data_IF_007994478802
#
_entry.id   IF_007994478802
#
_cell.length_a   1.000
_cell.length_b   1.000
_cell.length_c   1.000
_cell.angle_alpha   90.00
_cell.angle_beta   90.00
_cell.angle_gamma   90.00
#
_symmetry.space_group_name_H-M   'P 1'
#
loop_
_entity.id
_entity.type
_entity.pdbx_description
1 polymer ?
#
# COMPACT_ATOMS: atom_id res chain seq x y z
N UNK A 1 24.83 38.09 -62.33
CA UNK A 1 24.19 37.63 -60.89
C UNK A 1 24.77 36.37 -60.70
N UNK A 2 25.59 36.59 -59.47
CA UNK A 2 26.00 35.41 -59.16
C UNK A 2 25.26 34.54 -58.28
N UNK A 3 25.21 32.95 -58.21
CA UNK A 3 26.06 31.95 -58.52
C UNK A 3 25.64 30.58 -57.79
N UNK A 4 26.31 29.68 -58.39
CA UNK A 4 25.91 28.40 -57.96
C UNK A 4 25.81 27.81 -56.72
N UNK A 5 25.11 27.37 -56.06
CA UNK A 5 25.45 25.93 -54.70
C UNK A 5 24.40 25.16 -55.38
N UNK A 6 24.68 23.95 -55.58
CA UNK A 6 23.97 22.34 -54.95
C UNK A 6 23.51 21.82 -53.94
N UNK A 7 23.23 21.50 -53.37
CA UNK A 7 23.03 20.15 -52.04
C UNK A 7 21.50 19.51 -52.29
N UNK A 8 20.79 18.26 -52.74
CA UNK A 8 21.11 16.92 -51.99
C UNK A 8 20.73 17.25 -50.56
N UNK A 9 20.06 16.58 -49.80
CA UNK A 9 19.64 15.27 -49.56
C UNK A 9 18.53 14.55 -49.24
N UNK A 10 18.10 13.51 -49.68
CA UNK A 10 16.45 12.86 -49.36
C UNK A 10 16.75 12.21 -48.27
N UNK A 11 15.39 12.56 -47.45
CA UNK A 11 15.30 11.61 -46.32
C UNK A 11 14.00 11.81 -45.41
N UNK A 12 13.16 11.03 -44.87
CA UNK A 12 12.55 9.43 -44.76
C UNK A 12 11.23 10.09 -44.61
N UNK A 13 10.37 8.85 -44.66
CA UNK A 13 9.23 8.22 -44.63
C UNK A 13 8.60 9.08 -43.35
N UNK A 14 7.77 9.54 -42.32
CA UNK A 14 6.51 8.54 -42.30
C UNK A 14 5.09 9.73 -42.66
N UNK A 15 4.19 9.17 -43.01
CA UNK A 15 2.66 9.33 -42.94
C UNK A 15 2.41 9.77 -41.57
N UNK A 16 2.65 11.28 -41.26
CA UNK A 16 2.60 12.04 -39.91
C UNK A 16 1.08 12.67 -40.32
N UNK A 17 0.28 11.61 -39.64
CA UNK A 17 -1.31 12.05 -39.07
C UNK A 17 -0.73 13.02 -38.45
N UNK A 18 -1.30 14.37 -38.49
CA UNK A 18 -1.07 15.32 -37.14
C UNK A 18 -2.00 14.96 -36.63
N UNK A 19 -1.84 14.32 -35.48
CA UNK A 19 -2.57 13.97 -34.32
C UNK A 19 -2.72 15.06 -33.09
N UNK A 20 -3.26 16.75 -33.87
CA UNK A 20 -3.53 17.39 -33.11
C UNK A 20 -4.30 16.96 -31.88
N UNK A 21 -3.83 17.29 -31.10
CA UNK A 21 -4.21 16.87 -29.40
C UNK A 21 -5.69 18.22 -29.60
N UNK A 22 -7.15 17.59 -29.51
CA UNK A 22 -8.50 18.73 -29.40
C UNK A 22 -8.37 18.42 -27.86
N UNK A 23 -8.48 19.26 -27.08
CA UNK A 23 -9.00 19.65 -26.16
C UNK A 23 -10.25 20.65 -26.21
N UNK A 24 -11.41 20.06 -25.25
CA UNK A 24 -12.60 20.31 -25.23
C UNK A 24 -12.43 21.18 -24.43
N UNK A 25 -11.38 22.07 -23.58
CA UNK A 25 -11.90 22.72 -22.04
C UNK A 25 -9.82 23.24 -22.52
N UNK A 26 -10.25 24.78 -22.55
CA UNK A 26 -9.04 25.55 -22.19
C UNK A 26 -8.10 24.98 -21.17
N UNK A 27 -6.71 24.22 -21.29
CA UNK A 27 -5.64 24.28 -20.42
C UNK A 27 -5.00 25.14 -19.48
N UNK A 28 -5.81 26.22 -19.32
CA UNK A 28 -4.96 27.24 -18.38
C UNK A 28 -3.59 27.16 -19.36
N UNK A 29 -2.69 27.57 -17.82
CA UNK A 29 -0.96 27.86 -18.19
C UNK A 29 -0.25 26.69 -18.94
N UNK A 30 -1.07 25.47 -19.35
CA UNK A 30 -0.81 24.14 -19.75
C UNK A 30 -1.11 24.29 -21.55
N UNK A 31 -0.46 22.72 -22.23
CA UNK A 31 -0.48 22.58 -23.51
C UNK A 31 -1.15 21.29 -23.97
N UNK A 32 -2.11 21.44 -24.22
CA UNK A 32 -2.83 20.01 -24.81
C UNK A 32 -1.54 19.08 -26.04
N UNK A 33 -1.63 18.15 -25.17
CA UNK A 33 -0.63 16.96 -25.27
C UNK A 33 -1.12 15.78 -25.99
N UNK A 34 -2.55 15.68 -25.25
CA UNK A 34 -3.36 14.56 -25.77
C UNK A 34 -5.08 14.77 -26.00
N UNK A 35 -5.86 13.75 -26.62
CA UNK A 35 -7.13 14.23 -27.04
C UNK A 35 -7.77 14.39 -25.16
N UNK A 36 -8.44 15.86 -24.76
CA UNK A 36 -8.62 16.02 -23.66
C UNK A 36 -7.66 16.12 -22.31
N UNK A 37 -6.72 16.21 -22.73
CA UNK A 37 -5.60 15.58 -21.90
C UNK A 37 -4.21 16.87 -22.26
N UNK A 38 -4.46 17.87 -20.82
CA UNK A 38 -3.24 18.90 -20.93
C UNK A 38 -2.42 18.81 -20.14
N UNK A 39 -0.91 18.87 -20.66
CA UNK A 39 0.32 18.59 -20.12
C UNK A 39 0.62 20.00 -19.16
N UNK A 40 0.79 20.71 -18.29
CA UNK A 40 0.71 21.56 -17.06
C UNK A 40 2.21 22.03 -17.29
N UNK A 41 2.35 23.18 -16.40
CA UNK A 41 3.87 23.46 -15.90
C UNK A 41 4.29 22.65 -14.80
N UNK A 42 3.76 21.99 -13.84
CA UNK A 42 4.17 21.38 -12.88
C UNK A 42 4.86 20.07 -13.86
N UNK A 43 4.26 19.49 -14.76
CA UNK A 43 4.69 18.30 -15.60
C UNK A 43 3.91 17.24 -15.79
N UNK A 44 2.44 17.44 -14.55
CA UNK A 44 1.52 16.13 -14.61
C UNK A 44 0.49 16.79 -16.05
N UNK A 45 -0.18 15.39 -16.04
CA UNK A 45 -1.20 15.71 -17.51
C UNK A 45 -2.34 15.41 -16.94
N UNK A 46 -3.07 16.59 -16.95
CA UNK A 46 -4.72 16.42 -16.33
C UNK A 46 -5.56 17.01 -17.56
N UNK A 47 -7.28 17.06 -17.24
CA UNK A 47 -7.88 17.50 -17.95
C UNK A 47 -7.83 18.87 -18.05
N UNK A 48 -7.84 19.55 -17.21
CA UNK A 48 -7.05 21.08 -16.75
C UNK A 48 -6.50 21.31 -15.90
N UNK A 49 -5.50 22.42 -16.18
CA UNK A 49 -4.40 22.80 -14.99
C UNK A 49 -4.54 23.83 -14.25
N UNK A 50 -6.73 23.99 -14.22
CA UNK A 50 -6.85 25.33 -13.23
C UNK A 50 -7.47 24.21 -11.74
N UNK A 51 -7.40 22.91 -12.22
CA UNK A 51 -6.96 22.04 -10.72
C UNK A 51 -5.88 22.32 -9.64
N UNK A 52 -5.50 23.16 -8.91
CA UNK A 52 -4.48 23.18 -7.73
C UNK A 52 -4.53 21.65 -8.09
N UNK A 53 -3.03 21.26 -8.57
CA UNK A 53 -3.19 19.50 -7.91
C UNK A 53 -3.04 19.35 -6.29
N UNK A 54 -3.72 18.19 -5.97
CA UNK A 54 -3.59 17.77 -4.66
C UNK A 54 -2.00 17.72 -4.35
N UNK A 55 -1.57 17.39 -5.34
CA UNK A 55 0.46 18.01 -5.20
C UNK A 55 0.78 19.63 -5.20
N UNK A 56 0.06 20.48 -5.21
CA UNK A 56 0.53 21.60 -4.20
C UNK A 56 0.92 21.81 -3.21
N UNK A 57 1.67 20.99 -2.99
CA UNK A 57 2.20 20.26 -1.71
C UNK A 57 3.39 19.61 -1.58
N UNK A 58 4.20 20.03 -1.38
CA UNK A 58 5.47 19.50 -1.46
C UNK A 58 5.67 18.15 -0.65
N UNK A 59 4.32 18.15 0.60
CA UNK A 59 4.29 17.10 1.56
C UNK A 59 3.15 15.83 0.99
N UNK A 60 3.62 14.92 0.83
CA UNK A 60 2.89 13.60 0.71
C UNK A 60 1.96 13.06 1.76
N UNK A 61 0.90 13.39 2.03
CA UNK A 61 -0.12 13.14 2.89
C UNK A 61 -0.24 11.31 2.72
N UNK A 62 -0.22 10.73 3.89
CA UNK A 62 -0.64 9.07 3.89
C UNK A 62 -2.40 8.74 4.45
N UNK A 63 -2.73 7.65 4.60
CA UNK A 63 -4.01 7.40 4.92
C UNK A 63 -5.05 8.28 4.96
N UNK A 64 -5.56 9.08 3.78
CA UNK A 64 -6.23 9.77 3.81
C UNK A 64 -5.90 10.67 4.19
N UNK A 65 -5.16 11.93 4.46
CA UNK A 65 -4.73 12.90 5.06
C UNK A 65 -5.05 14.07 3.99
N UNK A 66 -5.58 15.13 4.18
CA UNK A 66 -5.80 16.19 3.35
C UNK A 66 -4.20 17.63 3.51
N UNK A 67 -3.79 17.67 2.57
CA UNK A 67 -2.78 18.68 2.34
C UNK A 67 -3.72 20.18 1.86
N UNK A 68 -3.12 21.35 3.06
CA UNK A 68 -3.29 22.19 3.23
C UNK A 68 -1.88 23.27 3.70
N UNK A 69 -1.65 24.02 2.42
CA UNK A 69 -0.59 24.79 2.37
C UNK A 69 0.97 24.15 3.35
N UNK A 70 1.35 23.07 2.75
CA UNK A 70 2.28 22.26 3.18
C UNK A 70 2.47 21.76 4.19
N UNK A 71 1.24 21.51 5.02
CA UNK A 71 0.62 20.47 5.91
C UNK A 71 -0.33 19.58 5.93
N UNK A 72 0.27 18.46 6.38
CA UNK A 72 -0.84 17.42 6.29
C UNK A 72 -2.00 17.27 7.72
N UNK A 73 -3.04 17.94 7.42
CA UNK A 73 -4.15 17.73 8.21
C UNK A 73 -4.92 16.40 8.11
N UNK A 74 -4.57 15.24 9.34
CA UNK A 74 -4.05 13.90 9.36
C UNK A 74 -5.87 13.73 9.93
N UNK A 75 -6.39 12.85 9.64
CA UNK A 75 -7.46 12.25 10.10
C UNK A 75 -7.34 11.49 11.49
N UNK A 76 -8.97 11.53 11.95
CA UNK A 76 -8.49 10.77 13.34
C UNK A 76 -7.99 9.68 13.83
N UNK A 77 -6.91 9.63 14.68
CA UNK A 77 -6.09 8.15 14.76
C UNK A 77 -5.07 8.01 14.15
N UNK A 78 -4.37 9.04 13.35
CA UNK A 78 -3.50 9.38 12.43
C UNK A 78 -2.75 10.75 13.11
N UNK A 79 -1.02 10.79 12.88
CA UNK A 79 -0.34 12.07 13.40
C UNK A 79 1.06 11.88 12.68
N UNK A 80 1.42 13.06 12.90
CA UNK A 80 3.16 12.72 12.37
C UNK A 80 3.00 13.92 10.86
N UNK A 81 4.32 14.32 10.44
CA UNK A 81 3.89 15.37 9.03
C UNK A 81 3.65 14.83 8.05
N UNK A 82 3.39 13.41 8.11
CA UNK A 82 2.72 12.78 6.57
C UNK A 82 1.40 11.87 6.98
N UNK A 83 1.33 12.05 8.29
CA UNK A 83 -0.21 10.99 8.62
C UNK A 83 0.10 9.68 8.70
N UNK A 84 1.44 8.94 8.55
CA UNK A 84 2.18 7.92 8.62
C UNK A 84 1.65 7.15 10.05
N UNK A 85 2.02 8.06 11.14
CA UNK A 85 1.95 7.52 12.63
C UNK A 85 0.26 7.11 13.09
N UNK A 86 -0.14 6.25 13.61
CA UNK A 86 -1.35 5.65 13.91
C UNK A 86 -1.07 5.74 15.29
N UNK A 87 -2.53 6.97 16.03
CA UNK A 87 -2.59 7.05 17.30
C UNK A 87 -3.79 6.02 18.02
N UNK A 88 -3.46 5.62 18.86
CA UNK A 88 -4.05 4.41 19.21
C UNK A 88 -4.83 5.34 21.19
N UNK A 89 -5.91 5.53 20.58
CA UNK A 89 -6.74 6.58 22.10
C UNK A 89 -6.51 5.67 23.57
N UNK A 90 -6.32 4.27 23.54
CA UNK A 90 -5.96 3.61 24.03
C UNK A 90 -4.96 3.22 24.35
N UNK A 91 -3.85 2.90 24.94
CA UNK A 91 -2.08 2.61 24.96
C UNK A 91 -2.22 1.41 25.25
N UNK A 92 -1.59 0.43 23.94
CA UNK A 92 -1.85 -1.25 23.76
C UNK A 92 -0.87 -1.64 24.93
N UNK A 93 -1.04 -2.22 25.80
CA UNK A 93 -0.48 -3.23 26.83
C UNK A 93 0.29 -4.11 26.69
N UNK A 94 0.86 -4.57 28.23
CA UNK A 94 1.80 -5.64 27.73
C UNK A 94 3.00 -5.61 26.52
N UNK A 95 3.38 -4.58 26.35
CA UNK A 95 4.46 -4.11 24.87
C UNK A 95 3.86 -4.09 24.03
N UNK A 96 2.75 -4.29 23.89
CA UNK A 96 1.98 -4.08 22.36
C UNK A 96 2.00 -2.65 21.41
N UNK A 97 2.02 -2.77 20.23
CA UNK A 97 2.34 -1.55 19.25
C UNK A 97 1.59 -1.42 18.51
N UNK A 98 1.29 -0.11 18.35
CA UNK A 98 0.13 0.83 17.68
C UNK A 98 0.20 0.55 16.52
N UNK A 99 -0.32 -0.02 15.66
CA UNK A 99 -0.37 -0.72 14.24
C UNK A 99 -1.30 0.26 13.68
N UNK A 100 -2.13 0.84 14.00
CA UNK A 100 -3.43 1.60 13.10
C UNK A 100 -4.32 2.00 14.23
N UNK A 101 -5.39 3.00 14.00
CA UNK A 101 -6.38 3.45 14.68
C UNK A 101 -6.98 2.16 15.50
N UNK A 102 -6.82 2.72 17.08
CA UNK A 102 -7.35 1.84 17.91
C UNK A 102 -7.00 0.16 17.52
N UNK A 103 -5.86 0.05 16.99
CA UNK A 103 -5.46 -1.37 16.61
C UNK A 103 -3.94 -1.18 17.42
N UNK A 104 -3.60 -2.76 18.04
CA UNK A 104 -2.76 -2.75 18.52
C UNK A 104 -2.27 -4.43 18.31
N UNK A 105 -1.05 -4.46 17.58
CA UNK A 105 0.21 -5.58 17.35
C UNK A 105 0.33 -6.17 18.58
N UNK A 106 0.02 -7.28 19.40
CA UNK A 106 0.79 -7.77 20.21
C UNK A 106 1.71 -8.93 20.33
N UNK A 107 2.17 -8.96 21.38
CA UNK A 107 3.65 -9.66 21.51
C UNK A 107 3.00 -11.28 21.87
N UNK A 108 3.51 -12.33 21.49
CA UNK A 108 3.26 -13.17 21.42
C UNK A 108 2.91 -13.72 23.11
N UNK A 109 1.56 -14.44 22.87
CA UNK A 109 1.07 -14.75 24.45
C UNK A 109 0.25 -13.80 25.06
N UNK A 110 0.01 -12.75 24.49
CA UNK A 110 -0.82 -11.57 24.18
C UNK A 110 -1.94 -11.30 23.33
N UNK A 111 -3.27 -11.19 23.67
CA UNK A 111 -4.49 -11.26 22.81
C UNK A 111 -5.60 -10.00 23.08
N UNK A 112 -6.86 -9.70 22.69
CA UNK A 112 -7.72 -8.43 23.08
C UNK A 112 -7.02 -6.95 21.98
N UNK A 113 -8.23 -6.13 22.00
CA UNK A 113 -7.94 -5.61 21.25
C UNK A 113 -7.15 -4.24 21.91
N UNK A 114 -6.38 -3.95 22.91
CA UNK A 114 -5.28 -3.57 23.90
C UNK A 114 -4.11 -4.55 24.30
N UNK A 115 -4.30 -6.12 23.89
CA UNK A 115 -3.35 -6.99 24.11
C UNK A 115 -3.36 -6.98 25.73
N UNK A 116 -4.62 -6.89 26.70
CA UNK A 116 -4.88 -6.95 27.68
C UNK A 116 -5.23 -8.36 28.37
N UNK A 117 -5.34 -9.39 27.49
CA UNK A 117 -5.55 -10.22 27.74
C UNK A 117 -4.07 -11.46 27.59
N UNK A 118 -4.12 -12.04 29.04
CA UNK A 118 -2.95 -13.35 28.43
C UNK A 118 -3.49 -14.23 27.43
N UNK A 119 -2.79 -14.59 26.32
CA UNK A 119 -3.88 -15.63 25.83
C UNK A 119 -3.31 -17.00 26.10
N UNK A 120 -4.02 -18.12 26.43
CA UNK A 120 -4.22 -19.09 27.02
C UNK A 120 -3.92 -20.26 26.18
N UNK A 121 -3.71 -19.70 24.98
CA UNK A 121 -3.33 -20.85 23.86
C UNK A 121 -1.79 -20.81 23.74
N UNK A 122 -0.93 -19.62 24.13
CA UNK A 122 0.28 -19.82 23.93
C UNK A 122 1.06 -20.57 25.16
N UNK A 123 0.40 -21.11 26.07
CA UNK A 123 0.94 -22.10 27.49
C UNK A 123 1.10 -23.35 26.73
N UNK A 124 0.24 -23.56 25.37
CA UNK A 124 0.14 -25.28 25.07
C UNK A 124 1.66 -25.41 24.11
N UNK A 125 2.52 -24.23 23.82
CA UNK A 125 4.11 -24.55 23.25
C UNK A 125 4.99 -25.03 24.60
N UNK A 126 4.22 -24.46 25.70
CA UNK A 126 5.04 -24.86 26.96
C UNK A 126 4.68 -26.22 27.75
N UNK A 127 3.63 -26.74 27.87
CA UNK A 127 3.20 -28.09 28.04
C UNK A 127 3.72 -29.51 27.00
N UNK A 128 3.71 -29.49 25.96
CA UNK A 128 4.78 -30.24 25.58
C UNK A 128 6.35 -30.11 25.07
N UNK A 129 7.16 -30.45 25.84
CA UNK A 129 8.18 -31.09 25.83
C UNK A 129 8.20 -32.65 26.34
N UNK A 130 7.20 -33.03 27.09
CA UNK A 130 7.29 -34.26 27.38
C UNK A 130 6.37 -35.51 26.79
N UNK A 131 4.92 -34.73 26.51
CA UNK A 131 4.23 -35.52 26.03
C UNK A 131 4.53 -36.11 24.27
N UNK A 132 5.07 -35.14 23.51
CA UNK A 132 5.42 -35.52 22.59
C UNK A 132 6.28 -36.82 22.46
N UNK A 133 7.22 -37.15 23.43
CA UNK A 133 8.08 -38.36 23.55
C UNK A 133 7.67 -39.14 23.97
N UNK A 134 6.76 -39.16 24.89
CA UNK A 134 5.39 -40.74 24.94
C UNK A 134 4.90 -40.87 23.94
N UNK A 135 4.79 -40.04 22.88
CA UNK A 135 3.31 -40.32 21.73
C UNK A 135 4.23 -40.95 20.57
N UNK A 136 5.11 -40.88 20.63
CA UNK A 136 6.28 -41.49 19.06
C UNK A 136 6.23 -43.43 18.99
N UNK A 137 5.94 -44.02 20.54
CA UNK A 137 5.74 -45.17 20.17
C UNK A 137 4.37 -45.39 20.42
N UNK A 138 3.90 -45.11 21.32
CA UNK A 138 2.18 -45.09 21.29
C UNK A 138 1.40 -45.25 20.53
N UNK A 139 1.63 -43.55 20.03
CA UNK A 139 0.64 -43.54 18.33
C UNK A 139 1.11 -43.83 17.31
N UNK A 140 2.32 -45.10 17.24
CA UNK A 140 2.56 -45.77 16.09
C UNK A 140 1.52 -46.82 16.52
N UNK A 141 2.03 -47.92 17.99
CA UNK A 141 1.09 -48.93 17.98
C UNK A 141 -0.33 -48.75 17.86
N UNK A 142 -1.29 -47.71 18.42
CA UNK A 142 -2.77 -47.18 18.33
C UNK A 142 -2.50 -47.38 16.77
N UNK A 143 -2.10 -46.78 16.06
CA UNK A 143 -2.31 -46.34 14.36
C UNK A 143 -2.01 -48.22 14.00
N UNK A 144 -1.45 -48.88 14.21
CA UNK A 144 -1.30 -50.14 13.42
C UNK A 144 -2.78 -50.81 14.24
N UNK A 145 -2.88 -50.25 15.49
CA UNK A 145 -4.10 -51.33 16.23
C UNK A 145 -5.92 -50.79 15.64
N UNK A 146 -5.36 -49.64 14.95
CA UNK A 146 -6.59 -48.70 13.96
C UNK A 146 -7.61 -48.30 15.17
N UNK A 147 -6.71 -47.88 16.10
CA UNK A 147 -7.89 -47.14 16.74
C UNK A 147 -7.70 -45.25 16.60
N UNK A 148 -6.86 -44.96 15.81
CA UNK A 148 -6.96 -43.45 16.03
C UNK A 148 -6.47 -43.26 14.67
N UNK A 149 -6.94 -41.91 13.97
CA UNK A 149 -7.23 -41.29 12.71
C UNK A 149 -5.73 -40.62 12.23
N UNK A 150 -5.09 -40.35 11.66
CA UNK A 150 -4.07 -39.14 10.95
C UNK A 150 -4.95 -38.13 11.05
N UNK A 151 -4.17 -36.66 11.72
CA UNK A 151 -4.43 -35.44 11.42
C UNK A 151 -4.77 -35.39 9.95
N UNK A 152 -5.93 -35.10 9.43
CA UNK A 152 -6.40 -34.52 8.19
C UNK A 152 -5.71 -33.39 8.18
N UNK A 153 -5.14 -33.08 6.74
CA UNK A 153 -4.57 -31.77 7.06
C UNK A 153 -5.13 -30.64 6.23
N UNK A 154 -4.90 -29.32 6.83
CA UNK A 154 -6.02 -28.31 6.56
C UNK A 154 -5.98 -27.80 5.35
N UNK A 155 -7.59 -27.55 5.29
CA UNK A 155 -8.06 -27.58 3.88
C UNK A 155 -8.13 -26.02 3.40
N UNK A 156 -7.48 -25.47 2.44
CA UNK A 156 -7.38 -24.46 2.04
C UNK A 156 -8.73 -23.32 1.82
N UNK A 157 -8.90 -22.63 2.73
CA UNK A 157 -9.82 -21.78 2.74
C UNK A 157 -10.18 -20.78 1.90
N UNK A 158 -11.11 -20.32 1.09
CA UNK A 158 -11.44 -19.62 0.05
C UNK A 158 -11.34 -18.72 -0.05
#
# INVERSE_FOLDING_TARGET
>A
MMGLHQAAECAEEENKMHLQAICRNSCGDGFCSRPNMCTCPSGHIAPTCAAKSPQQCSIRCMNGGACMEDQCQCPKGYTGAHCGQPVCEKQCQNGGRCIGPNRCACVYGFTGPQCERVDEHTHQFQVLPTACCLRLAACCLLLLLGLVSAPGAPEPQP
#
